data_IF_322163066290
#
_entry.id   IF_322163066290
#
_cell.length_a   1.000
_cell.length_b   1.000
_cell.length_c   1.000
_cell.angle_alpha   90.00
_cell.angle_beta   90.00
_cell.angle_gamma   90.00
#
_symmetry.space_group_name_H-M   'P 1'
#
loop_
_entity.id
_entity.type
_entity.pdbx_description
1 polymer ?
#
# COMPACT_ATOMS: atom_id res chain seq x y z
N UNK A 1 -26.24 -3.37 -11.07
CA UNK A 1 -25.85 -2.44 -10.64
C UNK A 1 -24.55 -2.39 -10.82
N UNK A 2 -24.14 -3.07 -10.06
CA UNK A 2 -22.60 -3.34 -9.58
C UNK A 2 -21.52 -3.21 -10.95
N UNK A 3 -21.90 -4.14 -11.77
CA UNK A 3 -21.03 -4.04 -12.68
C UNK A 3 -21.45 -2.91 -13.32
N UNK A 4 -21.93 -2.21 -13.89
CA UNK A 4 -22.15 -1.01 -14.29
C UNK A 4 -21.28 0.32 -13.71
N UNK A 5 -21.18 0.64 -12.35
CA UNK A 5 -20.37 1.38 -11.52
C UNK A 5 -19.66 1.26 -11.80
N UNK A 6 -18.73 -0.32 -11.76
CA UNK A 6 -17.28 -1.19 -12.21
C UNK A 6 -16.94 -0.29 -13.15
N UNK A 7 -17.66 -0.63 -14.10
CA UNK A 7 -17.22 -0.59 -15.63
C UNK A 7 -16.97 1.45 -15.37
N UNK A 8 -17.35 1.75 -15.04
CA UNK A 8 -17.84 3.40 -15.18
C UNK A 8 -16.19 3.82 -14.53
N UNK A 9 -15.93 3.46 -13.31
CA UNK A 9 -14.89 3.79 -12.52
C UNK A 9 -13.61 3.34 -13.00
N UNK A 10 -13.88 1.49 -13.82
CA UNK A 10 -12.28 1.75 -14.34
C UNK A 10 -11.85 2.89 -15.53
N UNK A 11 -13.08 3.20 -16.48
CA UNK A 11 -13.31 3.95 -17.43
C UNK A 11 -12.47 5.45 -16.95
N UNK A 12 -12.97 5.67 -15.88
CA UNK A 12 -13.01 6.93 -14.87
C UNK A 12 -11.16 7.14 -14.55
N UNK A 13 -11.02 5.84 -13.70
CA UNK A 13 -9.48 5.99 -12.96
C UNK A 13 -8.33 5.58 -14.41
N UNK A 14 -8.66 4.97 -15.35
CA UNK A 14 -7.87 4.47 -16.65
C UNK A 14 -7.39 5.78 -17.46
N UNK A 15 -8.81 6.21 -18.32
CA UNK A 15 -9.23 7.02 -19.04
C UNK A 15 -8.74 8.69 -18.57
N UNK A 16 -9.68 8.96 -17.37
CA UNK A 16 -9.92 10.97 -16.94
C UNK A 16 -9.13 11.18 -15.87
N UNK A 17 -8.78 10.33 -14.65
CA UNK A 17 -8.08 10.71 -14.34
C UNK A 17 -6.35 10.09 -13.58
N UNK A 18 -6.16 9.03 -14.61
CA UNK A 18 -4.88 8.80 -14.72
C UNK A 18 -3.70 9.74 -14.63
N UNK A 19 -3.42 10.55 -16.00
CA UNK A 19 -2.63 11.48 -15.61
C UNK A 19 -2.95 13.03 -15.52
N UNK A 20 -4.43 13.57 -15.16
CA UNK A 20 -4.16 14.75 -14.27
C UNK A 20 -4.02 14.68 -12.58
N UNK A 21 -4.15 13.17 -12.46
CA UNK A 21 -3.80 13.13 -10.92
C UNK A 21 -1.80 13.35 -10.60
N UNK A 22 -1.35 12.41 -11.74
CA UNK A 22 0.36 12.95 -11.30
C UNK A 22 0.57 14.54 -12.44
N UNK A 23 -0.32 15.11 -13.05
CA UNK A 23 -0.13 16.31 -13.07
C UNK A 23 -0.07 17.71 -11.46
N UNK A 24 -1.14 17.31 -11.20
CA UNK A 24 -1.75 17.69 -9.89
C UNK A 24 -0.60 17.16 -9.14
N UNK A 25 -0.20 16.18 -8.46
CA UNK A 25 1.08 15.86 -7.08
C UNK A 25 1.95 16.63 -7.40
N UNK A 26 2.63 16.42 -9.60
CA UNK A 26 4.05 17.16 -9.34
C UNK A 26 3.41 19.22 -9.12
N UNK A 27 2.23 19.73 -9.31
CA UNK A 27 1.86 20.43 -8.73
C UNK A 27 2.10 21.21 -7.35
N UNK A 28 1.80 19.88 -6.63
CA UNK A 28 1.31 19.74 -5.25
C UNK A 28 2.40 19.28 -4.55
N UNK A 29 3.32 19.28 -5.10
CA UNK A 29 4.71 18.13 -4.78
C UNK A 29 5.34 18.82 -3.49
N UNK A 30 5.76 20.43 -3.16
CA UNK A 30 6.40 20.54 -2.11
C UNK A 30 5.47 20.78 -1.35
N UNK A 31 3.95 20.90 -1.19
CA UNK A 31 3.08 21.54 0.44
C UNK A 31 2.96 19.70 0.75
N UNK A 32 3.08 18.98 -0.05
CA UNK A 32 2.92 17.07 -0.24
C UNK A 32 3.92 16.90 0.80
N UNK A 33 5.43 17.06 0.82
CA UNK A 33 6.46 16.66 1.12
C UNK A 33 6.31 17.53 2.67
N UNK A 34 6.10 18.65 2.64
CA UNK A 34 6.22 19.56 3.79
C UNK A 34 4.88 18.99 4.77
N UNK A 35 3.96 18.56 4.37
CA UNK A 35 2.59 18.47 5.14
C UNK A 35 3.36 16.38 5.58
N UNK A 36 3.87 15.60 4.87
CA UNK A 36 4.53 14.62 5.30
C UNK A 36 5.91 14.79 6.46
N UNK A 37 6.36 15.94 6.12
CA UNK A 37 7.81 16.42 7.03
C UNK A 37 6.72 16.70 8.86
N UNK A 38 5.82 17.40 8.33
CA UNK A 38 5.13 17.74 9.59
C UNK A 38 4.08 16.91 10.78
N UNK A 39 3.65 15.78 9.53
CA UNK A 39 2.82 14.22 10.10
C UNK A 39 4.48 13.54 10.41
N UNK A 40 5.88 13.41 10.19
CA UNK A 40 7.07 12.66 10.69
C UNK A 40 7.48 13.18 12.07
N UNK A 41 7.52 14.78 12.03
CA UNK A 41 7.47 15.11 13.23
C UNK A 41 6.66 15.41 13.98
N UNK A 42 5.29 14.95 13.92
CA UNK A 42 4.50 14.65 15.23
C UNK A 42 4.41 13.90 16.06
N UNK A 43 5.14 12.43 15.00
CA UNK A 43 5.67 11.39 15.78
C UNK A 43 6.52 11.68 17.15
N UNK A 44 7.53 12.18 16.62
CA UNK A 44 8.86 12.64 17.74
C UNK A 44 8.16 12.98 19.27
N UNK A 45 7.12 13.55 19.50
CA UNK A 45 6.35 13.66 20.57
C UNK A 45 5.96 12.22 21.41
N UNK A 46 5.77 11.40 20.88
CA UNK A 46 5.80 10.21 21.37
C UNK A 46 7.20 8.89 21.42
N UNK A 47 6.95 8.21 22.25
CA UNK A 47 8.01 7.18 22.34
C UNK A 47 9.18 7.04 20.62
N UNK A 48 8.91 7.80 20.07
CA UNK A 48 9.53 7.84 18.49
C UNK A 48 11.14 6.65 18.46
N UNK A 49 11.64 6.36 19.61
CA UNK A 49 12.70 5.58 19.22
C UNK A 49 12.28 3.69 19.51
N UNK A 50 10.85 3.76 19.49
CA UNK A 50 10.45 2.35 19.58
C UNK A 50 9.59 1.77 18.25
N UNK A 51 9.50 3.04 17.14
CA UNK A 51 9.82 2.94 16.11
C UNK A 51 10.94 2.30 14.92
N UNK A 52 11.94 3.31 15.53
CA UNK A 52 13.30 2.51 15.48
C UNK A 52 13.54 1.51 15.55
N UNK A 53 12.85 0.68 16.82
CA UNK A 53 13.37 -0.58 17.12
C UNK A 53 12.80 -1.23 16.27
N UNK A 54 11.44 -1.30 15.95
CA UNK A 54 11.02 -2.41 15.30
C UNK A 54 11.11 -2.41 14.09
N UNK A 55 11.48 -1.28 13.43
CA UNK A 55 11.92 -1.09 11.89
C UNK A 55 13.65 -1.85 11.90
N UNK A 56 14.32 -1.85 12.88
CA UNK A 56 15.81 -2.32 13.12
C UNK A 56 15.31 -3.86 13.40
N UNK A 57 14.41 -4.48 14.14
CA UNK A 57 14.17 -5.50 14.57
C UNK A 57 13.88 -6.04 12.77
N UNK A 58 12.84 -5.49 12.04
CA UNK A 58 12.51 -6.16 11.09
C UNK A 58 13.87 -6.26 10.08
N UNK A 59 14.68 -5.32 9.90
CA UNK A 59 15.69 -5.46 8.86
C UNK A 59 17.09 -6.75 9.88
N UNK A 60 16.95 -6.39 10.61
CA UNK A 60 17.77 -7.96 11.23
C UNK A 60 17.28 -9.25 11.28
N UNK A 61 15.94 -9.47 11.26
CA UNK A 61 15.14 -10.75 10.81
C UNK A 61 15.67 -10.91 9.15
N UNK A 62 15.85 -12.55 9.47
CA UNK A 62 15.97 -12.79 7.93
C UNK A 62 14.73 -12.95 7.68
N UNK A 63 14.24 -11.91 6.97
CA UNK A 63 13.43 -11.64 5.65
C UNK A 63 13.35 -12.30 4.71
N UNK A 64 12.42 -13.47 4.11
CA UNK A 64 12.84 -14.20 2.67
C UNK A 64 11.87 -13.26 2.00
N UNK A 65 12.17 -12.78 0.72
CA UNK A 65 11.28 -12.66 -0.19
C UNK A 65 10.59 -13.60 -0.73
N UNK A 66 9.23 -13.47 -0.97
CA UNK A 66 8.28 -14.72 -1.90
C UNK A 66 7.97 -15.38 -0.67
N UNK A 67 7.95 -14.99 0.72
CA UNK A 67 7.77 -16.24 2.04
C UNK A 67 5.82 -15.88 1.54
N UNK A 68 4.98 -17.21 1.54
CA UNK A 68 3.79 -17.39 1.46
C UNK A 68 2.99 -15.85 2.64
N UNK A 69 3.36 -15.15 3.41
CA UNK A 69 2.97 -14.14 4.25
C UNK A 69 3.17 -12.67 2.92
N UNK A 70 3.78 -13.07 2.51
CA UNK A 70 4.10 -11.40 2.02
C UNK A 70 3.22 -11.41 0.83
N UNK A 71 3.39 -12.92 -0.42
CA UNK A 71 2.09 -13.18 -1.20
C UNK A 71 0.78 -12.93 -1.08
N UNK A 72 0.45 -13.47 -0.14
CA UNK A 72 -0.81 -13.28 0.63
C UNK A 72 -1.45 -12.00 0.85
N UNK A 73 -0.46 -11.22 1.67
CA UNK A 73 -0.62 -9.86 1.51
C UNK A 73 -0.88 -8.92 0.46
N UNK A 74 -0.01 -9.14 -0.71
CA UNK A 74 0.10 -8.67 -1.90
C UNK A 74 -1.27 -8.36 -2.84
N UNK A 75 -1.60 -10.33 -2.49
CA UNK A 75 -3.55 -10.87 -3.13
C UNK A 75 -4.50 -9.72 -2.68
N UNK A 76 -4.22 -9.72 -0.99
CA UNK A 76 -5.07 -9.20 -0.24
C UNK A 76 -5.30 -7.82 -0.32
N UNK A 77 -4.23 -7.24 -0.71
CA UNK A 77 -4.55 -5.83 -0.87
C UNK A 77 -5.33 -5.55 -2.43
N UNK A 78 -5.11 -6.43 -3.51
CA UNK A 78 -5.75 -6.57 -4.74
C UNK A 78 -7.01 -6.84 -4.45
N UNK A 79 -7.59 -7.47 -3.50
CA UNK A 79 -8.59 -7.49 -3.14
C UNK A 79 -9.66 -6.88 -2.79
N UNK A 80 -9.31 -6.20 -1.46
CA UNK A 80 -9.66 -4.96 -0.88
C UNK A 80 -9.51 -3.85 -1.86
N UNK A 81 -8.78 -3.75 -3.08
CA UNK A 81 -9.25 -2.40 -4.07
C UNK A 81 -10.20 -3.19 -5.11
N UNK A 82 -10.20 -3.97 -4.95
CA UNK A 82 -10.86 -4.85 -6.07
C UNK A 82 -12.61 -4.76 -5.16
N UNK A 83 -12.67 -5.36 -4.10
CA UNK A 83 -13.81 -4.64 -3.52
C UNK A 83 -14.63 -2.74 -3.31
N UNK A 84 -13.91 -2.04 -3.15
CA UNK A 84 -13.73 -0.64 -3.29
C UNK A 84 -14.43 -0.07 -4.26
N UNK A 85 -13.69 -1.01 -5.40
CA UNK A 85 -14.09 -1.03 -7.32
C UNK A 85 -15.29 -1.53 -7.55
N UNK A 86 -16.26 -2.25 -6.80
CA UNK A 86 -17.37 -3.51 -6.87
C UNK A 86 -16.96 -4.25 -7.59
N UNK A 87 -15.52 -4.86 -7.72
CA UNK A 87 -15.77 -5.78 -8.33
C UNK A 87 -16.59 -7.38 -8.01
N UNK A 88 -16.64 -8.21 -8.55
CA UNK A 88 -17.41 -9.62 -8.55
C UNK A 88 -16.72 -10.45 -8.68
N UNK A 89 -17.29 -11.63 -7.89
CA UNK A 89 -16.24 -12.87 -8.15
C UNK A 89 -14.81 -12.91 -7.36
N UNK A 90 -14.81 -12.09 -6.60
CA UNK A 90 -13.31 -11.55 -6.21
C UNK A 90 -12.39 -13.03 -5.17
N UNK A 91 -11.92 -13.47 -5.75
CA UNK A 91 -10.90 -14.96 -4.99
C UNK A 91 -9.89 -14.39 -4.95
N UNK A 92 -8.80 -14.98 -3.93
CA UNK A 92 -7.25 -14.83 -3.63
C UNK A 92 -7.30 -16.34 -3.89
N UNK A 93 -5.93 -16.40 -4.78
CA UNK A 93 -5.97 -18.19 -5.22
C UNK A 93 -3.86 -17.69 -4.69
N UNK A 94 -3.53 -18.99 -3.47
CA UNK A 94 -2.29 -18.82 -3.07
C UNK A 94 -1.50 -19.87 -4.05
N UNK A 95 -1.91 -20.73 -4.85
CA UNK A 95 -1.84 -22.04 -5.57
C UNK A 95 -2.28 -21.31 -6.88
N UNK A 96 -2.01 -20.65 -7.67
CA UNK A 96 -2.71 -20.59 -9.29
C UNK A 96 -1.84 -21.83 -10.08
N UNK A 97 -2.45 -22.18 -11.28
CA UNK A 97 -2.32 -23.23 -12.05
C UNK A 97 -1.15 -22.48 -13.31
N UNK A 98 -1.32 -21.38 -13.18
CA UNK A 98 -0.35 -20.54 -14.24
C UNK A 98 1.07 -20.69 -13.22
N UNK A 99 1.72 -21.11 -13.90
CA UNK A 99 3.86 -21.40 -13.58
C UNK A 99 4.49 -20.37 -13.34
N UNK A 100 4.03 -19.05 -13.11
CA UNK A 100 5.22 -17.95 -13.06
C UNK A 100 4.44 -17.63 -11.54
N UNK A 101 3.34 -17.76 -11.08
CA UNK A 101 2.63 -16.92 -10.33
C UNK A 101 2.66 -17.41 -9.26
N UNK A 102 3.15 -16.83 -8.21
CA UNK A 102 3.13 -17.35 -6.58
C UNK A 102 1.91 -17.18 -5.94
N UNK A 103 1.24 -16.43 -6.33
CA UNK A 103 0.19 -15.82 -5.95
C UNK A 103 -1.13 -15.32 -7.19
N UNK A 104 -2.54 -15.13 -6.94
CA UNK A 104 -3.42 -14.59 -7.85
C UNK A 104 -4.68 -13.86 -7.07
N UNK A 105 -5.02 -12.55 -7.28
CA UNK A 105 -6.43 -12.34 -6.93
C UNK A 105 -7.02 -12.08 -8.23
N UNK A 106 -7.94 -12.83 -8.37
CA UNK A 106 -9.22 -13.41 -9.71
C UNK A 106 -10.25 -12.55 -9.16
N UNK A 107 -10.62 -11.81 -10.18
CA UNK A 107 -12.15 -11.08 -10.14
C UNK A 107 -12.53 -11.07 -11.15
N UNK A 108 -14.14 -10.20 -11.57
CA UNK A 108 -14.75 -10.13 -12.67
C UNK A 108 -14.97 -8.79 -12.98
N UNK A 109 -14.74 -8.54 -13.94
CA UNK A 109 -14.71 -7.16 -14.85
C UNK A 109 -13.57 -7.07 -15.21
N UNK A 110 -13.29 -5.59 -15.29
CA UNK A 110 -12.16 -4.71 -16.39
C UNK A 110 -11.05 -4.69 -15.24
N UNK A 111 -10.27 -4.04 -15.43
CA UNK A 111 -8.85 -3.42 -14.09
C UNK A 111 -9.04 -2.24 -14.72
N UNK A 112 -7.95 -1.96 -13.24
CA UNK A 112 -8.33 -0.09 -13.28
C UNK A 112 -6.16 -0.37 -12.10
N UNK A 113 -5.58 1.46 -12.91
CA UNK A 113 -4.27 1.49 -12.17
C UNK A 113 -4.23 0.94 -10.18
N UNK A 114 -5.41 1.69 -9.73
CA UNK A 114 -5.51 1.79 -8.53
C UNK A 114 -5.76 0.34 -7.77
N UNK A 115 -6.49 -0.51 -8.53
CA UNK A 115 -6.39 -2.20 -8.39
C UNK A 115 -4.81 -2.54 -8.18
N UNK A 116 -4.48 -2.30 -9.68
CA UNK A 116 -3.37 -2.92 -10.00
C UNK A 116 -1.77 -2.52 -9.49
N UNK A 117 -1.94 -1.17 -9.36
CA UNK A 117 -0.74 -0.50 -7.66
C UNK A 117 -1.45 -0.45 -6.93
N UNK A 118 -2.38 -1.22 -5.94
CA UNK A 118 -2.46 -1.19 -4.65
C UNK A 118 -1.71 -1.94 -3.43
N UNK A 119 -0.88 -2.61 -3.96
CA UNK A 119 0.14 -3.38 -2.84
C UNK A 119 1.38 -2.54 -2.99
N UNK A 120 1.34 -1.98 -3.58
CA UNK A 120 2.50 -0.75 -3.84
C UNK A 120 2.56 0.70 -3.15
N UNK A 121 1.44 0.94 -2.73
CA UNK A 121 1.17 2.46 -2.30
C UNK A 121 0.46 2.19 -1.19
N UNK A 122 -0.94 0.76 -0.72
CA UNK A 122 -1.49 0.65 0.41
C UNK A 122 -0.68 0.00 1.69
N UNK A 123 -0.09 0.48 2.50
CA UNK A 123 0.29 -0.67 3.23
C UNK A 123 -0.17 -1.08 4.33
N UNK A 124 -1.40 -2.14 4.07
CA UNK A 124 -2.04 -3.16 4.42
C UNK A 124 -2.27 -3.62 6.27
N UNK A 125 -0.86 -4.34 6.02
CA UNK A 125 -0.25 -4.78 7.60
C UNK A 125 -0.59 -3.17 8.77
N UNK A 126 0.14 -2.61 7.97
CA UNK A 126 1.02 -0.77 8.91
C UNK A 126 -0.70 -0.08 9.20
N UNK A 127 -2.01 -0.72 8.15
CA UNK A 127 -3.00 0.13 8.72
C UNK A 127 -3.67 -0.59 9.76
N UNK A 128 -3.70 -1.87 9.49
CA UNK A 128 -3.86 -2.66 10.35
C UNK A 128 -3.86 -2.23 11.69
N UNK A 129 -2.48 -2.47 12.27
CA UNK A 129 -1.73 -1.71 13.03
C UNK A 129 -2.16 -0.78 13.63
N UNK A 130 -2.18 0.79 12.44
CA UNK A 130 -2.91 1.88 13.65
C UNK A 130 -4.24 1.86 13.20
N UNK A 131 -5.21 1.25 12.96
CA UNK A 131 -6.04 1.27 13.90
C UNK A 131 -6.23 0.62 14.79
N UNK A 132 -5.62 -0.08 15.67
CA UNK A 132 -5.53 -0.55 17.09
C UNK A 132 -5.57 1.10 18.02
N UNK A 133 -5.23 1.99 17.82
CA UNK A 133 -4.66 2.85 18.38
C UNK A 133 -6.54 3.92 17.89
N UNK A 134 -6.70 3.75 17.47
CA UNK A 134 -8.51 4.22 17.99
C UNK A 134 -9.08 3.31 18.96
N UNK A 135 -8.21 2.50 19.90
CA UNK A 135 -9.20 1.97 20.57
C UNK A 135 -8.76 2.42 21.98
N UNK A 136 -9.63 2.36 23.41
CA UNK A 136 -8.77 2.77 24.32
C UNK A 136 -8.13 1.84 25.01
N UNK A 137 -7.20 1.50 24.60
CA UNK A 137 -5.76 0.60 25.21
C UNK A 137 -4.54 1.18 24.78
N UNK A 138 -4.74 2.35 26.00
CA UNK A 138 -3.08 3.32 26.17
C UNK A 138 -1.87 2.51 26.59
N UNK A 139 -2.13 1.52 27.71
CA UNK A 139 -1.21 0.47 28.44
C UNK A 139 -0.57 -0.47 27.36
N UNK A 140 -0.82 -0.86 25.78
CA UNK A 140 -0.45 -1.45 25.05
C UNK A 140 0.06 -0.65 23.69
N UNK A 141 0.09 0.80 23.41
CA UNK A 141 1.17 1.74 22.63
C UNK A 141 2.37 1.49 22.56
N UNK A 142 3.13 0.92 23.42
CA UNK A 142 4.23 1.21 23.72
C UNK A 142 5.01 -0.11 22.26
N UNK A 143 3.97 -1.24 22.75
CA UNK A 143 3.71 -2.46 21.57
C UNK A 143 3.55 -2.55 20.24
N UNK A 144 2.30 -1.15 20.21
CA UNK A 144 1.69 -1.09 19.06
C UNK A 144 2.98 -0.15 17.81
N UNK A 145 3.91 0.78 19.09
CA UNK A 145 4.99 1.41 18.31
C UNK A 145 5.53 0.61 17.62
N UNK A 146 6.30 -0.27 18.28
CA UNK A 146 7.19 -1.28 17.77
C UNK A 146 6.56 -2.26 16.79
N UNK A 147 5.46 -2.78 16.64
CA UNK A 147 4.44 -3.41 15.71
C UNK A 147 4.27 -2.30 14.40
N UNK A 148 4.26 -1.23 14.77
CA UNK A 148 4.15 0.12 13.44
C UNK A 148 5.63 0.07 12.83
N UNK A 149 6.13 0.57 13.91
CA UNK A 149 7.85 0.76 13.09
C UNK A 149 8.67 -0.47 12.12
N UNK A 150 8.32 -1.94 13.04
CA UNK A 150 8.51 -2.99 12.03
C UNK A 150 7.61 -3.06 11.12
N UNK A 151 6.57 -3.31 10.66
CA UNK A 151 5.49 -2.88 9.29
C UNK A 151 5.56 -2.18 8.56
N UNK A 152 5.88 -0.39 8.91
CA UNK A 152 6.59 0.45 8.15
C UNK A 152 7.67 -0.03 7.35
N UNK A 153 8.71 -0.76 7.99
CA UNK A 153 10.13 -1.08 7.50
C UNK A 153 9.96 -2.08 6.64
N UNK A 154 8.64 -3.28 6.83
CA UNK A 154 8.61 -4.26 6.28
C UNK A 154 7.81 -4.02 4.55
N UNK A 155 6.83 -2.94 4.83
CA UNK A 155 6.58 -2.61 3.53
C UNK A 155 6.95 -1.71 2.78
N UNK A 156 7.66 -0.71 3.18
CA UNK A 156 9.01 -0.35 1.94
C UNK A 156 10.22 -0.77 1.30
N UNK A 157 10.75 -1.62 2.17
CA UNK A 157 11.82 -3.20 2.11
C UNK A 157 10.80 -4.02 0.73
N UNK A 158 9.77 -4.51 0.76
CA UNK A 158 9.07 -5.41 0.03
C UNK A 158 8.46 -4.56 -1.26
N UNK A 159 7.95 -3.26 -1.09
CA UNK A 159 7.83 -2.55 -2.44
C UNK A 159 9.02 -2.30 -3.09
N UNK A 160 10.47 -1.95 -2.51
CA UNK A 160 11.16 -2.15 -3.06
C UNK A 160 11.76 -3.22 -3.78
N UNK A 161 12.12 -4.49 -3.69
CA UNK A 161 12.25 -5.35 -4.08
C UNK A 161 10.78 -5.76 -4.69
N UNK A 162 10.28 -5.67 -5.09
CA UNK A 162 9.42 -6.10 -5.88
C UNK A 162 9.14 -4.84 -6.98
N UNK A 163 9.61 -3.69 -6.60
CA UNK A 163 9.41 -3.33 -7.65
C UNK A 163 10.79 -3.31 -8.57
N UNK A 164 11.58 -3.39 -8.08
CA UNK A 164 12.77 -4.46 -8.58
C UNK A 164 12.37 -5.47 -9.30
N UNK A 165 11.73 -6.35 -8.94
CA UNK A 165 11.83 -7.83 -9.64
C UNK A 165 11.01 -7.88 -10.44
N UNK A 166 9.37 -7.16 -10.25
CA UNK A 166 8.18 -7.17 -11.24
C UNK A 166 8.18 -5.79 -11.96
N UNK A 167 9.08 -5.43 -12.33
CA UNK A 167 8.89 -4.74 -13.45
C UNK A 167 8.08 -4.66 -14.81
N UNK A 168 7.75 -5.99 -14.92
CA UNK A 168 7.13 -6.67 -15.96
C UNK A 168 5.54 -7.48 -15.28
N UNK A 169 5.66 -7.03 -14.51
CA UNK A 169 4.38 -7.65 -13.85
C UNK A 169 3.58 -6.27 -13.40
N UNK A 170 2.63 -5.95 -12.05
CA UNK A 170 1.58 -4.76 -11.97
C UNK A 170 2.33 -3.71 -12.60
N UNK A 171 3.34 -3.37 -12.25
CA UNK A 171 4.17 -2.20 -12.84
C UNK A 171 3.57 -1.99 -13.94
N UNK A 172 4.64 -2.93 -14.87
CA UNK A 172 4.22 -2.77 -16.54
C UNK A 172 2.42 -2.60 -16.73
N UNK A 173 1.67 -3.03 -16.11
CA UNK A 173 -0.07 -3.67 -16.45
C UNK A 173 -0.38 -2.17 -16.19
N UNK A 174 0.09 -1.34 -15.13
CA UNK A 174 -0.40 -0.26 -15.12
C UNK A 174 -0.29 1.05 -15.81
N UNK A 175 1.12 0.79 -16.42
CA UNK A 175 1.91 1.52 -17.03
C UNK A 175 3.46 2.55 -16.16
N UNK A 176 4.88 2.14 -16.97
CA UNK A 176 6.31 1.62 -16.40
C UNK A 176 6.01 3.53 -15.75
N UNK A 177 6.08 4.26 -16.74
CA UNK A 177 6.11 5.73 -16.69
C UNK A 177 5.04 6.53 -15.64
N UNK A 178 3.92 5.65 -15.35
CA UNK A 178 3.00 6.23 -14.90
C UNK A 178 2.97 6.00 -13.35
N UNK A 179 4.26 4.75 -13.11
CA UNK A 179 3.54 3.85 -11.78
C UNK A 179 4.83 4.72 -11.29
N UNK A 180 5.95 4.71 -11.93
CA UNK A 180 7.01 5.71 -11.03
C UNK A 180 6.79 6.92 -10.76
N UNK A 181 5.72 7.56 -11.64
CA UNK A 181 5.70 9.17 -11.10
C UNK A 181 4.16 9.13 -9.83
N UNK A 182 3.39 8.08 -9.99
CA UNK A 182 2.17 8.39 -8.66
C UNK A 182 2.80 7.77 -7.50
N UNK A 183 3.62 6.43 -7.61
CA UNK A 183 3.48 5.56 -6.82
C UNK A 183 4.28 6.64 -5.05
N UNK A 184 5.66 7.57 -5.51
CA UNK A 184 5.83 8.06 -4.76
C UNK A 184 4.97 8.96 -3.70
N UNK A 185 3.90 9.85 -4.69
CA UNK A 185 3.06 10.62 -4.04
C UNK A 185 1.71 9.69 -3.07
N UNK A 186 1.69 8.57 -3.45
CA UNK A 186 0.69 7.98 -2.83
C UNK A 186 1.63 6.99 -2.19
N UNK A 187 2.23 7.22 -1.58
CA UNK A 187 2.95 6.50 -0.47
C UNK A 187 3.38 7.43 0.41
N UNK A 188 3.40 9.24 0.14
CA UNK A 188 3.60 10.49 0.79
C UNK A 188 2.43 10.49 1.54
N UNK A 189 1.52 10.45 0.89
CA UNK A 189 -0.13 10.73 1.07
C UNK A 189 -0.34 9.82 2.14
N UNK A 190 -0.17 8.27 2.05
CA UNK A 190 -0.90 7.21 2.73
C UNK A 190 0.02 7.64 4.16
N UNK A 191 0.95 7.64 4.05
CA UNK A 191 2.08 7.76 5.41
C UNK A 191 1.87 8.89 6.22
N UNK A 192 1.71 9.95 5.79
CA UNK A 192 0.98 11.26 5.94
C UNK A 192 -0.01 11.20 7.06
N UNK A 193 -1.23 10.64 6.52
CA UNK A 193 -2.70 10.10 6.36
C UNK A 193 -2.50 9.06 8.40
N UNK A 194 -1.36 8.07 8.26
CA UNK A 194 -1.51 6.94 9.12
C UNK A 194 -0.71 7.83 10.32
N UNK A 195 0.56 9.19 10.03
CA UNK A 195 1.52 9.57 11.34
C UNK A 195 0.38 10.47 12.10
N UNK A 196 -0.96 11.47 11.70
CA UNK A 196 -1.61 12.35 11.78
C UNK A 196 -2.70 11.10 12.96
N UNK A 197 -3.49 10.03 12.17
CA UNK A 197 -3.70 9.38 12.69
C UNK A 197 -3.61 8.84 14.47
N UNK A 198 -2.27 8.19 14.23
CA UNK A 198 -1.20 7.67 15.76
C UNK A 198 -0.74 8.48 16.44
N UNK A 199 -0.99 10.02 16.03
CA UNK A 199 -0.19 11.13 17.24
C UNK A 199 -1.35 12.16 17.86
#
# INVERSE_FOLDING_TARGET
>A
MNRAISDFLDSLLNNLLKWPLVIIFIYFSQDLFLYFLLSVQSLTNINSYLYIIGAAIFLISDFRYGNRFLIFEHELTHAIFCFFTFKENIKIDMNPPEQDAAGMCRYSGGSNWAITLSPYFFPTLTILISAFYLLPIQDYYPFLDLCLGYSIAYHMKTNFMEFKNNMHGDIQKAGTYFSILILPFLNIIIFSIIFRLIS
#
